data_IF_757158256155
#
_entry.id   IF_757158256155
#
_cell.length_a   1.000
_cell.length_b   1.000
_cell.length_c   1.000
_cell.angle_alpha   90.00
_cell.angle_beta   90.00
_cell.angle_gamma   90.00
#
_symmetry.space_group_name_H-M   'P 1'
#
loop_
_entity.id
_entity.type
_entity.pdbx_description
1 polymer ?
#
# COMPACT_ATOMS: atom_id res chain seq x y z
N UNK A 1 17.84 12.37 -2.65
CA UNK A 1 18.42 11.79 -2.02
C UNK A 1 17.87 10.35 -1.50
N UNK A 2 16.46 9.40 -1.93
CA UNK A 2 15.47 8.63 -1.69
C UNK A 2 16.20 7.31 -0.55
N UNK A 3 15.47 7.85 0.80
CA UNK A 3 16.16 6.80 2.00
C UNK A 3 14.98 5.90 1.50
N UNK A 4 15.50 4.58 1.17
CA UNK A 4 14.70 3.19 1.55
C UNK A 4 15.28 3.06 3.19
N UNK A 5 14.05 3.18 3.59
CA UNK A 5 14.02 3.00 5.07
C UNK A 5 13.07 1.32 4.91
N UNK A 6 13.89 0.49 6.04
CA UNK A 6 13.08 -0.68 6.08
C UNK A 6 12.33 -0.34 7.21
N UNK A 7 10.76 -0.37 7.18
CA UNK A 7 9.96 0.19 8.07
C UNK A 7 9.18 -1.48 8.07
N UNK A 8 8.00 -0.93 9.16
CA UNK A 8 6.96 -2.15 9.44
C UNK A 8 5.84 -1.22 8.62
N UNK A 9 5.11 -1.93 8.14
CA UNK A 9 3.44 -1.36 7.92
C UNK A 9 1.79 -2.27 8.38
N UNK A 10 0.96 -1.26 8.85
CA UNK A 10 0.01 -2.39 9.08
C UNK A 10 -0.79 -2.73 7.62
N UNK A 11 -1.04 -2.97 7.04
CA UNK A 11 -2.31 -3.30 5.76
C UNK A 11 -3.53 -4.11 6.63
N UNK A 12 -4.51 -3.58 5.68
CA UNK A 12 -5.72 -4.04 6.31
C UNK A 12 -6.56 -4.07 5.04
N UNK A 13 -7.09 -5.37 4.30
CA UNK A 13 -7.90 -5.28 3.38
C UNK A 13 -9.39 -4.53 3.73
N UNK A 14 -9.83 -4.21 2.95
CA UNK A 14 -11.21 -3.58 2.29
C UNK A 14 -12.20 -4.99 2.64
N UNK A 15 -13.12 -5.02 3.28
CA UNK A 15 -14.29 -6.28 3.08
C UNK A 15 -15.27 -5.69 2.58
N UNK A 16 -15.82 -4.72 3.28
CA UNK A 16 -17.37 -4.25 2.71
C UNK A 16 -17.61 -2.42 2.91
N UNK A 17 -18.38 -2.30 2.38
CA UNK A 17 -18.80 -0.45 2.92
C UNK A 17 -20.04 -1.08 3.60
N UNK A 18 -20.17 -0.25 4.76
CA UNK A 18 -21.11 -0.37 5.60
C UNK A 18 -22.33 0.74 5.02
N UNK A 19 -23.20 0.15 5.99
CA UNK A 19 -24.83 1.20 5.74
C UNK A 19 -24.77 3.01 5.35
N UNK A 20 -23.75 3.30 5.82
CA UNK A 20 -23.40 4.85 5.53
C UNK A 20 -22.19 4.96 4.86
N UNK A 21 -21.87 4.09 3.43
CA UNK A 21 -21.00 4.22 2.73
C UNK A 21 -19.77 3.94 3.15
N UNK A 22 -19.27 3.81 4.46
CA UNK A 22 -17.76 3.60 4.79
C UNK A 22 -17.38 2.80 4.49
N UNK A 23 -16.09 2.39 4.15
CA UNK A 23 -15.45 1.13 4.00
C UNK A 23 -14.95 0.31 4.98
N UNK A 24 -15.69 -0.82 5.41
CA UNK A 24 -15.14 -1.24 6.60
C UNK A 24 -13.67 -2.73 6.40
N UNK A 25 -12.76 -2.41 6.97
CA UNK A 25 -11.47 -3.34 6.51
C UNK A 25 -11.43 -4.26 7.99
N UNK A 26 -10.99 -5.31 7.35
CA UNK A 26 -10.66 -6.68 8.04
C UNK A 26 -9.37 -6.48 8.48
N UNK A 27 -8.98 -7.63 9.08
CA UNK A 27 -7.87 -8.23 9.91
C UNK A 27 -6.51 -7.20 9.45
N UNK A 28 -6.19 -6.81 10.66
CA UNK A 28 -4.37 -6.13 10.10
C UNK A 28 -3.13 -7.05 9.80
N UNK A 29 -2.39 -7.02 9.25
CA UNK A 29 -1.23 -7.54 9.11
C UNK A 29 -0.24 -6.78 8.42
N UNK A 30 0.73 -7.26 10.07
CA UNK A 30 1.97 -6.64 9.76
C UNK A 30 3.34 -6.71 9.20
N UNK A 31 3.55 -5.98 8.30
CA UNK A 31 4.77 -6.49 7.07
C UNK A 31 5.98 -5.29 7.88
N UNK A 32 7.15 -6.67 8.48
CA UNK A 32 7.79 -5.92 8.62
C UNK A 32 9.42 -6.06 7.95
N UNK A 33 9.41 -5.89 6.53
CA UNK A 33 10.39 -6.19 6.11
C UNK A 33 9.90 -5.11 4.45
N UNK A 34 9.69 -4.52 4.24
CA UNK A 34 9.18 -3.41 3.49
C UNK A 34 10.10 -2.03 2.88
N UNK A 35 10.02 -2.27 1.88
CA UNK A 35 10.26 -0.48 1.25
C UNK A 35 9.07 0.53 0.87
N UNK A 36 9.43 1.71 1.30
CA UNK A 36 8.35 2.51 0.93
C UNK A 36 8.68 3.78 1.02
N UNK A 37 8.51 3.86 -0.73
CA UNK A 37 9.28 4.99 -1.45
C UNK A 37 8.11 6.46 -1.68
N UNK A 38 8.02 7.22 -0.55
CA UNK A 38 7.31 8.43 -0.42
C UNK A 38 7.68 9.38 -1.42
N UNK A 39 6.73 10.17 -2.22
CA UNK A 39 6.83 11.38 -3.24
C UNK A 39 5.89 12.21 -2.38
N UNK A 40 6.06 13.43 -2.99
CA UNK A 40 5.12 14.33 -2.71
C UNK A 40 4.35 14.96 -4.12
N UNK A 41 3.17 14.90 -4.10
CA UNK A 41 2.17 15.78 -5.63
C UNK A 41 2.33 17.23 -4.69
N UNK A 42 2.34 18.10 -5.68
CA UNK A 42 1.91 19.21 -5.79
C UNK A 42 0.72 19.43 -6.90
N UNK A 43 -0.60 19.48 -6.32
CA UNK A 43 -1.66 19.37 -7.02
C UNK A 43 -2.70 21.17 -6.96
N UNK A 44 -3.30 21.67 -7.52
CA UNK A 44 -4.03 22.91 -7.32
C UNK A 44 -5.67 22.27 -7.73
N UNK A 45 -6.50 22.61 -6.47
CA UNK A 45 -7.65 22.06 -6.51
C UNK A 45 -8.18 23.23 -6.31
N UNK A 46 -9.46 23.60 -7.00
CA UNK A 46 -10.30 25.05 -6.84
C UNK A 46 -9.39 26.27 -6.24
N UNK A 47 -8.48 26.53 -7.00
CA UNK A 47 -7.54 27.63 -6.74
C UNK A 47 -6.66 27.50 -5.80
N UNK A 48 -6.94 26.06 -4.78
CA UNK A 48 -6.34 26.24 -3.62
C UNK A 48 -4.72 25.34 -3.66
N UNK A 49 -3.44 25.50 -3.52
CA UNK A 49 -2.74 24.47 -3.69
C UNK A 49 -2.44 23.39 -2.51
N UNK A 50 -2.78 22.11 -2.96
CA UNK A 50 -2.51 20.87 -1.69
C UNK A 50 -1.41 20.20 -2.11
N UNK A 51 -0.76 20.23 -1.34
CA UNK A 51 0.54 18.81 -1.19
C UNK A 51 -0.54 17.30 -0.69
N UNK A 52 -0.47 16.43 -1.86
CA UNK A 52 -0.40 15.43 -1.20
C UNK A 52 0.57 14.76 -0.72
N UNK A 53 0.49 13.19 -0.75
CA UNK A 53 1.36 12.20 -0.39
C UNK A 53 1.23 11.14 -1.48
N UNK A 54 2.10 10.85 -1.91
CA UNK A 54 2.32 9.40 -2.65
C UNK A 54 3.18 8.27 -2.73
N UNK A 55 2.89 6.93 -2.12
CA UNK A 55 3.94 6.57 -1.60
C UNK A 55 4.10 4.56 -2.63
N UNK A 56 5.63 4.55 -3.00
CA UNK A 56 5.54 2.83 -3.97
C UNK A 56 5.70 2.01 -2.50
N UNK A 57 4.74 1.46 -1.92
CA UNK A 57 5.26 0.14 -1.36
C UNK A 57 5.12 -0.84 -1.75
N UNK A 58 7.07 -1.68 -1.20
CA UNK A 58 7.09 -2.79 -1.61
C UNK A 58 7.54 -4.13 -1.20
N UNK A 59 6.95 -5.13 -1.53
CA UNK A 59 6.69 -5.96 -0.22
C UNK A 59 7.56 -7.12 -0.75
N UNK A 60 8.49 -7.50 -0.21
CA UNK A 60 9.75 -8.58 -0.67
C UNK A 60 8.93 -9.95 0.41
N UNK A 61 9.01 -10.87 -0.63
CA UNK A 61 8.23 -12.42 -0.03
C UNK A 61 9.71 -13.52 -0.65
N UNK A 62 9.95 -14.24 0.72
CA UNK A 62 11.06 -15.13 0.68
C UNK A 62 10.05 -16.41 0.43
N UNK A 63 10.95 -16.85 -0.82
CA UNK A 63 9.96 -18.02 -1.58
C UNK A 63 9.76 -19.41 -0.60
N UNK A 64 9.46 -19.46 0.64
CA UNK A 64 9.78 -20.22 1.73
C UNK A 64 8.43 -20.59 2.21
N UNK A 65 6.95 -19.94 1.73
CA UNK A 65 6.21 -19.88 1.94
C UNK A 65 4.90 -20.09 0.66
N UNK A 66 4.43 -21.39 1.30
CA UNK A 66 3.42 -21.91 0.08
C UNK A 66 2.19 -20.87 -0.31
N UNK A 67 2.58 -20.54 -1.65
CA UNK A 67 1.18 -19.56 -2.20
C UNK A 67 0.27 -20.18 -1.82
N UNK A 68 -0.44 -19.24 -0.75
CA UNK A 68 -1.99 -19.45 -0.80
C UNK A 68 -2.83 -18.36 -1.41
N UNK A 69 -3.11 -18.97 -2.48
CA UNK A 69 -4.59 -18.34 -3.88
C UNK A 69 -4.28 -16.48 -3.05
N UNK A 70 -3.85 -15.86 -3.30
CA UNK A 70 -3.86 -14.37 -2.56
C UNK A 70 -4.72 -13.96 -4.17
N UNK A 71 -5.99 -13.99 -4.37
CA UNK A 71 -6.54 -13.30 -5.03
C UNK A 71 -6.25 -12.23 -4.86
N UNK A 72 -6.19 -11.34 -5.81
CA UNK A 72 -5.14 -9.58 -5.59
C UNK A 72 -5.89 -8.46 -5.50
N UNK A 73 -7.38 -8.85 -4.57
CA UNK A 73 -7.76 -7.57 -4.06
C UNK A 73 -7.26 -6.64 -2.99
N UNK A 74 -5.67 -5.99 -3.43
CA UNK A 74 -5.02 -5.17 -2.78
C UNK A 74 -5.67 -4.07 -3.15
N UNK A 75 -6.24 -3.58 -4.23
CA UNK A 75 -7.00 -2.42 -4.40
C UNK A 75 -8.07 -1.89 -3.03
N UNK A 76 -8.12 -0.39 -2.82
CA UNK A 76 -8.73 -0.20 -1.43
C UNK A 76 -8.09 -0.43 -0.05
N UNK A 77 -7.46 -1.10 -0.31
CA UNK A 77 -6.46 -1.63 1.15
C UNK A 77 -6.05 -0.60 1.65
N UNK A 78 -6.05 -0.32 3.21
CA UNK A 78 -5.42 0.64 4.30
C UNK A 78 -4.24 0.34 4.56
N UNK A 79 -3.12 1.31 4.54
CA UNK A 79 -1.87 1.01 4.98
C UNK A 79 -1.37 1.99 5.56
N UNK A 80 -1.32 1.72 7.07
CA UNK A 80 -0.62 2.28 8.09
C UNK A 80 1.21 2.47 8.26
N UNK A 81 1.22 3.39 8.16
CA UNK A 81 3.15 3.27 8.60
C UNK A 81 3.42 3.61 9.69
N UNK A 82 4.83 3.49 10.22
CA UNK A 82 5.07 3.99 11.48
C UNK A 82 4.65 5.20 12.38
N UNK A 83 4.38 6.26 11.05
CA UNK A 83 4.07 7.59 11.90
C UNK A 83 2.93 7.82 11.93
N UNK A 84 1.97 6.49 11.73
CA UNK A 84 0.63 6.73 11.54
C UNK A 84 -0.02 7.48 10.29
N UNK A 85 0.77 7.88 9.27
CA UNK A 85 0.16 8.34 8.06
C UNK A 85 -0.82 7.20 7.29
N UNK A 86 -1.90 7.36 7.05
CA UNK A 86 -3.02 6.51 6.46
C UNK A 86 -2.53 6.84 4.89
N UNK A 87 -2.62 5.76 4.50
CA UNK A 87 -2.96 5.54 2.55
C UNK A 87 -3.30 4.58 2.29
N UNK A 88 -4.14 4.80 0.83
CA UNK A 88 -5.33 3.52 0.45
C UNK A 88 -4.39 3.21 -0.91
N UNK A 89 -4.33 1.79 -1.00
CA UNK A 89 -3.79 1.43 -2.53
C UNK A 89 -4.65 1.84 -3.45
N UNK A 90 -4.30 2.55 -4.63
CA UNK A 90 -4.71 3.22 -5.38
C UNK A 90 -4.56 2.02 -6.36
N UNK A 91 -3.34 1.09 -6.63
CA UNK A 91 -2.98 0.25 -8.11
C UNK A 91 -2.07 -0.75 -7.40
N UNK A 92 -2.33 -1.81 -7.46
CA UNK A 92 -1.59 -2.96 -7.45
C UNK A 92 -0.66 -3.45 -8.39
N UNK A 93 0.89 -3.90 -8.56
CA UNK A 93 1.42 -4.81 -9.84
C UNK A 93 2.23 -5.66 -9.24
N UNK A 94 2.15 -6.84 -9.38
CA UNK A 94 3.13 -7.84 -8.92
C UNK A 94 4.98 -7.72 -9.74
N UNK A 95 5.40 -7.82 -9.35
CA UNK A 95 6.80 -8.03 -10.49
C UNK A 95 7.74 -9.38 -10.33
N UNK A 96 7.59 -10.03 -11.22
CA UNK A 96 8.13 -11.25 -11.67
C UNK A 96 9.82 -11.41 -12.09
N UNK A 97 10.70 -12.25 -11.31
CA UNK A 97 11.79 -12.29 -12.46
C UNK A 97 11.74 -13.27 -13.66
N UNK A 98 12.91 -13.62 -14.48
CA UNK A 98 12.97 -14.45 -15.91
C UNK A 98 12.05 -15.66 -15.78
N UNK A 99 12.30 -16.46 -14.59
CA UNK A 99 11.69 -17.61 -14.75
C UNK A 99 9.98 -17.41 -14.13
N UNK A 100 9.03 -15.89 -14.05
CA UNK A 100 8.02 -16.34 -13.81
C UNK A 100 8.02 -16.07 -12.39
N UNK A 101 8.58 -16.39 -11.59
CA UNK A 101 8.47 -16.82 -10.08
C UNK A 101 8.64 -14.98 -9.33
N UNK A 102 7.50 -14.57 -8.47
CA UNK A 102 7.17 -13.60 -7.84
C UNK A 102 8.55 -13.02 -6.91
N UNK A 103 8.94 -11.79 -7.46
CA UNK A 103 9.96 -11.50 -6.74
C UNK A 103 9.71 -10.32 -5.40
N UNK A 104 8.39 -9.43 -5.57
CA UNK A 104 7.86 -8.40 -4.73
C UNK A 104 6.46 -7.99 -5.46
N UNK A 105 6.03 -7.63 -4.56
CA UNK A 105 4.77 -7.03 -4.65
C UNK A 105 4.96 -5.23 -4.57
N UNK A 106 4.14 -4.44 -5.66
CA UNK A 106 4.58 -3.35 -5.41
C UNK A 106 2.80 -2.81 -5.41
N UNK A 107 2.76 -1.46 -4.45
CA UNK A 107 1.36 -1.23 -3.82
C UNK A 107 1.34 0.58 -4.22
N UNK A 108 1.06 0.42 -5.24
CA UNK A 108 1.16 2.60 -5.56
C UNK A 108 -0.37 2.80 -4.13
N UNK A 109 0.15 3.94 -3.55
CA UNK A 109 -0.68 4.53 -2.30
C UNK A 109 -0.61 5.82 -2.68
N UNK A 110 -1.66 6.28 -2.19
CA UNK A 110 -2.00 7.38 -1.69
C UNK A 110 -2.66 7.97 -0.35
N UNK A 111 -2.02 9.07 -0.43
CA UNK A 111 -2.42 9.44 0.97
C UNK A 111 -4.43 9.72 1.18
N UNK A 112 -4.50 8.82 2.34
CA UNK A 112 -5.85 9.35 2.42
C UNK A 112 -5.81 10.62 3.53
N UNK A 113 -6.94 11.44 3.47
CA UNK A 113 -7.79 12.42 4.14
C UNK A 113 -8.71 12.15 5.18
N UNK A 114 -8.69 11.98 6.47
CA UNK A 114 -9.75 11.43 7.64
C UNK A 114 -10.94 12.59 7.37
#
# INVERSE_FOLDING_TARGET
>A
MNLSYKQSVEISKKEKVNRWGEPVYGDKIVYNNIDIEKRPIFQTVGGKREVKQKAILTIFEPQSIPISTINEEWESARVIDEDHNVFYVENYEPKYDENNNLIKHQLNLLEGRY
#
